data_IF_347882933989
#
_entry.id   IF_347882933989
#
_cell.length_a   1.000
_cell.length_b   1.000
_cell.length_c   1.000
_cell.angle_alpha   90.00
_cell.angle_beta   90.00
_cell.angle_gamma   90.00
#
_symmetry.space_group_name_H-M   'P 1'
#
loop_
_entity.id
_entity.type
_entity.pdbx_description
1 polymer ?
#
# COMPACT_ATOMS: atom_id res chain seq x y z
N UNK A 1 -5.99 -6.67 4.03
CA UNK A 1 -6.93 -5.54 4.23
C UNK A 1 -7.39 -4.96 5.24
N UNK A 2 -7.85 -3.68 5.32
CA UNK A 2 -8.44 -3.05 7.15
C UNK A 2 -9.58 -2.59 6.60
N UNK A 3 -10.47 -3.40 7.07
CA UNK A 3 -12.32 -3.66 6.58
C UNK A 3 -12.66 -2.09 7.66
N UNK A 4 -12.46 -1.79 8.52
CA UNK A 4 -12.62 -0.36 9.40
C UNK A 4 -12.52 0.61 8.55
N UNK A 5 -11.33 0.90 7.58
CA UNK A 5 -10.76 1.78 6.73
C UNK A 5 -11.23 1.94 5.65
N UNK A 6 -12.44 0.55 5.26
CA UNK A 6 -13.12 0.35 3.90
C UNK A 6 -14.23 1.35 4.19
N UNK A 7 -15.16 0.85 5.30
CA UNK A 7 -16.05 1.90 5.94
C UNK A 7 -15.78 2.93 5.94
N UNK A 8 -15.12 3.46 6.61
CA UNK A 8 -14.47 4.92 6.90
C UNK A 8 -14.47 5.96 5.88
N UNK A 9 -13.94 5.09 4.74
CA UNK A 9 -13.40 5.92 3.43
C UNK A 9 -15.16 5.94 2.54
N UNK A 10 -15.60 4.62 2.45
CA UNK A 10 -16.81 4.95 1.92
C UNK A 10 -17.89 5.88 2.52
N UNK A 11 -18.25 5.89 3.74
CA UNK A 11 -19.17 6.81 4.33
C UNK A 11 -18.54 8.36 4.34
N UNK A 12 -17.19 8.71 4.44
CA UNK A 12 -16.17 9.53 4.24
C UNK A 12 -16.62 10.69 2.72
N UNK A 13 -16.56 9.52 1.74
CA UNK A 13 -16.34 9.61 0.70
C UNK A 13 -18.31 10.34 -0.03
N UNK A 14 -19.21 9.76 0.52
CA UNK A 14 -20.23 9.61 0.31
C UNK A 14 -21.45 11.37 0.67
N UNK A 15 -20.38 11.17 2.30
CA UNK A 15 -21.45 12.59 3.09
C UNK A 15 -20.02 13.83 2.65
N UNK A 16 -19.13 13.65 1.70
CA UNK A 16 -18.82 14.89 0.99
C UNK A 16 -19.54 15.40 -0.12
N UNK A 17 -19.91 16.61 0.30
CA UNK A 17 -20.70 17.45 -0.70
C UNK A 17 -19.55 18.10 -1.86
N UNK A 18 -19.47 17.13 -2.82
CA UNK A 18 -18.68 17.41 -3.79
C UNK A 18 -17.98 15.95 -4.59
N UNK A 19 -17.18 16.34 -5.10
CA UNK A 19 -16.24 14.87 -5.70
C UNK A 19 -15.89 14.04 -5.09
N UNK A 20 -15.95 12.63 -5.09
CA UNK A 20 -14.98 11.71 -4.74
C UNK A 20 -14.62 10.51 -4.98
N UNK A 21 -13.63 10.04 -4.81
CA UNK A 21 -12.41 9.35 -5.60
C UNK A 21 -12.31 8.17 -4.45
N UNK A 22 -12.63 7.07 -5.35
CA UNK A 22 -11.98 5.87 -4.22
C UNK A 22 -11.47 4.70 -5.37
N UNK A 23 -9.91 4.56 -5.43
CA UNK A 23 -9.20 3.74 -5.62
C UNK A 23 -8.97 2.29 -4.79
N UNK A 24 -9.93 1.02 -5.49
CA UNK A 24 -9.85 -0.15 -4.62
C UNK A 24 -8.72 -1.30 -4.97
N UNK A 25 -7.50 -1.49 -4.31
CA UNK A 25 -6.69 -2.98 -5.20
C UNK A 25 -7.73 -3.99 -5.33
N UNK A 26 -7.70 -4.59 -6.01
CA UNK A 26 -8.38 -5.76 -6.63
C UNK A 26 -8.08 -6.64 -7.37
N UNK A 27 -7.09 -7.86 -6.43
CA UNK A 27 -6.55 -8.21 -7.14
C UNK A 27 -7.57 -9.55 -8.40
N UNK A 28 -7.13 -10.25 -9.27
CA UNK A 28 -7.52 -10.49 -10.37
C UNK A 28 -6.28 -11.80 -10.73
N UNK A 29 -7.04 -12.48 -11.61
CA UNK A 29 -6.87 -13.80 -12.27
C UNK A 29 -5.51 -13.97 -12.91
N UNK A 30 -5.51 -12.46 -13.57
CA UNK A 30 -4.16 -12.07 -14.35
C UNK A 30 -2.91 -11.62 -13.38
N UNK A 31 -3.46 -11.77 -12.15
CA UNK A 31 -1.66 -11.91 -11.32
C UNK A 31 -1.41 -12.93 -11.24
N UNK A 32 -1.72 -14.26 -11.46
CA UNK A 32 -1.48 -15.18 -11.06
C UNK A 32 -1.49 -15.79 -9.81
N UNK A 33 -2.32 -15.71 -9.09
CA UNK A 33 -2.85 -16.08 -7.49
C UNK A 33 -3.93 -16.68 -7.81
N UNK A 34 -4.09 -17.81 -6.76
CA UNK A 34 -5.14 -18.37 -6.52
C UNK A 34 -6.31 -17.34 -5.79
N UNK A 35 -7.90 -17.19 -6.54
CA UNK A 35 -8.68 -16.17 -5.95
C UNK A 35 -9.50 -16.57 -4.59
N UNK A 36 -9.33 -17.96 -4.07
CA UNK A 36 -9.74 -18.29 -3.08
C UNK A 36 -8.55 -17.78 -1.96
N UNK A 37 -7.73 -17.03 -1.70
CA UNK A 37 -6.67 -16.40 -1.18
C UNK A 37 -7.15 -15.32 -1.36
N UNK A 38 -7.62 -14.84 -1.94
CA UNK A 38 -8.15 -12.70 -2.35
C UNK A 38 -7.83 -11.68 -1.11
N UNK A 39 -8.08 -12.42 0.30
CA UNK A 39 -8.06 -12.06 1.21
C UNK A 39 -6.65 -11.29 2.15
N UNK A 40 -5.73 -12.23 1.97
CA UNK A 40 -4.81 -12.92 1.87
C UNK A 40 -3.82 -11.94 0.99
N UNK A 41 -4.41 -11.89 -0.39
CA UNK A 41 -3.33 -11.18 -1.11
C UNK A 41 -3.55 -9.48 -0.82
N UNK A 42 -4.79 -9.34 -0.43
CA UNK A 42 -5.16 -7.60 -0.07
C UNK A 42 -4.35 -7.02 1.42
N UNK A 43 -4.31 -8.56 2.18
CA UNK A 43 -3.32 -8.25 3.28
C UNK A 43 -1.73 -8.20 3.03
N UNK A 44 -1.22 -9.15 2.02
CA UNK A 44 0.33 -9.42 1.79
C UNK A 44 0.64 -7.74 0.86
N UNK A 45 -0.08 -7.19 0.03
CA UNK A 45 -0.01 -6.04 -0.67
C UNK A 45 0.11 -4.70 0.18
N UNK A 46 -1.04 -4.91 1.43
CA UNK A 46 -0.46 -3.25 2.53
C UNK A 46 0.19 -3.85 3.06
N UNK A 47 0.57 -5.05 3.78
CA UNK A 47 1.89 -4.91 4.82
C UNK A 47 3.66 -4.79 3.98
N UNK A 48 3.39 -5.16 2.46
CA UNK A 48 4.67 -5.24 2.05
C UNK A 48 4.71 -3.72 1.87
N UNK A 49 3.63 -3.15 2.08
CA UNK A 49 3.65 -1.24 1.53
C UNK A 49 3.14 -1.20 -0.30
N UNK A 50 3.03 -2.52 -0.84
CA UNK A 50 2.75 -1.95 -2.30
C UNK A 50 1.45 -1.67 -2.61
N UNK A 51 0.33 -1.96 -1.92
CA UNK A 51 -1.07 -0.87 -2.03
C UNK A 51 -0.72 0.25 -0.46
N UNK A 52 -0.78 1.36 -0.73
CA UNK A 52 -1.03 2.00 0.40
C UNK A 52 -2.42 2.07 1.00
N UNK A 53 -3.07 2.11 1.99
CA UNK A 53 -3.89 3.30 2.58
C UNK A 53 -4.04 4.68 2.99
N UNK A 54 -4.95 5.19 2.16
CA UNK A 54 -4.95 6.64 2.85
C UNK A 54 -6.29 7.44 2.58
N UNK A 55 -6.47 8.19 3.07
CA UNK A 55 -7.63 8.98 2.98
C UNK A 55 -7.37 10.55 3.27
N UNK A 56 -7.90 11.45 2.09
CA UNK A 56 -7.63 12.35 1.79
C UNK A 56 -8.85 13.39 2.29
N UNK A 57 -9.28 14.12 3.18
CA UNK A 57 -11.04 15.13 3.30
C UNK A 57 -10.08 16.14 3.42
N UNK A 58 -11.11 17.39 2.31
CA UNK A 58 -10.44 18.83 2.23
C UNK A 58 -11.28 19.30 3.28
N UNK A 59 -12.58 18.88 4.19
CA UNK A 59 -12.95 19.50 5.30
C UNK A 59 -12.30 19.68 6.54
N UNK A 60 -11.00 18.53 6.78
CA UNK A 60 -9.98 19.07 7.92
C UNK A 60 -9.41 19.97 7.78
N UNK A 61 -8.80 20.56 6.59
CA UNK A 61 -8.32 21.84 6.38
C UNK A 61 -8.92 23.17 7.11
N UNK A 62 -10.07 23.00 6.61
CA UNK A 62 -11.08 23.98 7.59
C UNK A 62 -11.37 23.91 8.70
N UNK A 63 -10.92 23.15 9.27
CA UNK A 63 -10.68 22.82 11.06
C UNK A 63 -9.38 22.93 11.18
N UNK A 64 -8.93 23.31 10.77
CA UNK A 64 -6.90 23.51 10.85
C UNK A 64 -6.48 22.14 11.28
N UNK A 65 -6.88 20.90 10.70
CA UNK A 65 -6.13 19.76 10.76
C UNK A 65 -5.51 19.16 9.29
N UNK A 66 -4.67 18.15 9.59
CA UNK A 66 -4.07 17.83 8.34
C UNK A 66 -5.22 17.02 7.88
N UNK A 67 -5.45 17.42 6.14
CA UNK A 67 -6.30 16.54 5.32
C UNK A 67 -6.24 15.07 5.27
N UNK A 68 -4.73 14.82 5.01
CA UNK A 68 -4.37 13.71 4.59
C UNK A 68 -4.08 12.73 6.03
N UNK A 69 -5.00 11.28 5.72
CA UNK A 69 -4.76 10.62 6.57
C UNK A 69 -3.51 9.25 6.35
N UNK A 70 -2.96 8.62 7.24
CA UNK A 70 -2.33 7.35 6.74
C UNK A 70 -2.78 6.42 7.59
N UNK A 71 -3.52 5.74 7.15
CA UNK A 71 -3.91 4.61 7.87
C UNK A 71 -3.80 2.93 7.68
N UNK A 72 -2.38 3.33 7.09
CA UNK A 72 -2.05 2.00 7.63
C UNK A 72 -0.45 1.99 7.76
N UNK A 73 0.47 0.96 8.48
CA UNK A 73 1.23 1.43 9.52
C UNK A 73 2.45 1.22 8.46
N UNK A 74 3.86 1.50 9.22
CA UNK A 74 5.25 0.88 8.34
C UNK A 74 4.94 -0.47 7.54
N UNK A 75 5.80 -0.82 6.61
CA UNK A 75 5.78 -2.00 5.88
C UNK A 75 6.45 -3.13 6.59
N UNK A 76 6.03 -3.90 6.98
CA UNK A 76 6.15 -4.91 7.93
C UNK A 76 6.59 -6.62 7.18
N UNK A 77 6.61 -6.48 6.56
CA UNK A 77 6.69 -7.93 5.42
C UNK A 77 7.81 -7.06 4.11
N UNK A 78 8.76 -8.07 3.90
CA UNK A 78 9.86 -7.63 2.54
C UNK A 78 8.85 -7.59 1.30
N UNK A 79 9.44 -6.81 0.38
CA UNK A 79 8.19 -6.85 -0.92
C UNK A 79 8.18 -7.54 -1.43
N UNK A 80 9.69 -8.47 -1.89
CA UNK A 80 9.59 -9.85 -2.11
C UNK A 80 8.76 -10.82 -2.02
N UNK A 81 7.96 -10.93 -0.66
CA UNK A 81 7.27 -12.00 0.35
C UNK A 81 5.74 -11.40 -0.69
N UNK A 82 5.30 -10.36 -0.77
CA UNK A 82 4.30 -10.21 -1.59
C UNK A 82 4.63 -10.59 -2.90
N UNK A 83 5.47 -9.93 -3.69
CA UNK A 83 5.68 -10.25 -5.32
C UNK A 83 5.77 -11.47 -5.82
N UNK A 84 6.57 -12.66 -4.78
CA UNK A 84 6.87 -13.86 -5.25
C UNK A 84 5.48 -14.62 -5.42
N UNK A 85 4.64 -14.33 -4.90
CA UNK A 85 3.43 -15.23 -4.55
C UNK A 85 2.83 -15.07 -5.28
N UNK A 86 2.94 -13.71 -6.79
CA UNK A 86 2.32 -13.48 -7.43
C UNK A 86 2.71 -14.01 -9.37
N UNK A 87 2.15 -14.67 -10.04
CA UNK A 87 2.93 -15.18 -11.16
C UNK A 87 3.48 -14.28 -12.17
N UNK A 88 3.13 -12.70 -11.97
CA UNK A 88 2.97 -11.63 -12.74
C UNK A 88 4.39 -11.31 -12.79
N UNK A 89 4.70 -11.44 -11.41
CA UNK A 89 6.24 -10.97 -10.98
C UNK A 89 6.99 -12.73 -10.97
N UNK A 90 6.89 -13.79 -10.80
CA UNK A 90 7.68 -14.70 -10.18
C UNK A 90 8.03 -15.30 -11.58
N UNK A 91 7.42 -15.13 -12.47
CA UNK A 91 7.78 -15.39 -13.91
C UNK A 91 9.11 -14.97 -14.43
N UNK A 92 9.17 -13.67 -14.02
CA UNK A 92 11.00 -13.05 -14.41
C UNK A 92 11.98 -13.38 -13.48
N UNK A 93 11.95 -13.82 -12.28
CA UNK A 93 12.82 -14.35 -11.62
C UNK A 93 12.96 -15.79 -12.58
N UNK A 94 12.13 -16.38 -13.01
CA UNK A 94 12.68 -17.78 -13.65
C UNK A 94 13.02 -17.69 -14.89
N UNK A 95 13.13 -16.60 -16.27
CA UNK A 95 13.49 -16.23 -17.08
C UNK A 95 14.72 -15.39 -17.35
N UNK A 96 14.59 -14.16 -16.39
CA UNK A 96 15.83 -13.51 -16.28
C UNK A 96 16.29 -13.45 -14.51
N UNK A 97 16.76 -14.16 -13.66
CA UNK A 97 17.36 -14.02 -12.02
C UNK A 97 17.84 -12.56 -12.11
N UNK A 98 18.63 -12.35 -12.73
CA UNK A 98 19.47 -11.00 -12.62
C UNK A 98 18.84 -9.79 -12.58
N UNK A 99 17.82 -9.15 -13.36
CA UNK A 99 16.72 -8.69 -13.54
C UNK A 99 15.88 -8.43 -12.71
N UNK A 100 15.23 -9.60 -12.45
CA UNK A 100 14.47 -9.91 -11.35
C UNK A 100 14.52 -9.30 -10.17
N UNK A 101 16.06 -9.87 -9.66
CA UNK A 101 16.81 -9.27 -8.10
C UNK A 101 16.77 -7.83 -8.24
N UNK A 102 17.07 -7.36 -9.34
CA UNK A 102 17.39 -5.93 -9.44
C UNK A 102 15.83 -5.18 -9.43
N UNK A 103 15.05 -5.47 -9.92
CA UNK A 103 13.68 -4.83 -9.94
C UNK A 103 12.91 -4.95 -8.64
N UNK A 104 13.15 -6.10 -7.92
CA UNK A 104 12.21 -6.73 -6.78
C UNK A 104 13.27 -5.50 -5.22
N UNK A 105 14.69 -4.87 -5.83
CA UNK A 105 15.34 -4.49 -4.56
C UNK A 105 14.81 -3.47 -4.82
N UNK A 106 14.83 -2.50 -6.17
CA UNK A 106 14.44 -0.96 -6.45
C UNK A 106 12.33 -1.18 -6.34
N UNK A 107 12.04 -2.07 -6.13
CA UNK A 107 10.51 -1.91 -5.72
C UNK A 107 10.54 -2.06 -3.97
N UNK A 108 11.20 -2.26 -3.47
CA UNK A 108 11.44 -2.64 -1.89
C UNK A 108 12.00 -1.08 -1.49
N UNK A 109 12.61 -0.58 -2.28
CA UNK A 109 13.31 1.06 -2.07
C UNK A 109 12.13 2.22 -2.49
N UNK A 110 11.58 1.97 -3.43
CA UNK A 110 10.30 2.53 -3.77
C UNK A 110 9.14 2.57 -2.63
N UNK A 111 8.71 1.22 -2.34
CA UNK A 111 7.90 0.95 -1.59
C UNK A 111 8.23 1.73 0.02
N UNK A 112 9.14 1.68 0.56
CA UNK A 112 9.59 2.50 1.35
C UNK A 112 9.90 4.00 1.59
N UNK A 113 10.06 4.32 0.53
CA UNK A 113 10.37 6.14 0.03
C UNK A 113 8.61 5.90 -0.09
N UNK A 114 7.96 5.63 -0.67
CA UNK A 114 6.46 6.28 -0.68
C UNK A 114 5.72 5.85 0.95
N UNK A 115 6.21 5.08 1.34
CA UNK A 115 5.78 5.19 3.05
C UNK A 115 6.19 6.43 3.46
N UNK A 116 7.63 6.75 3.69
CA UNK A 116 8.24 7.78 4.11
C UNK A 116 7.13 9.27 3.57
N UNK A 117 7.63 9.01 2.41
CA UNK A 117 6.58 10.54 1.91
C UNK A 117 5.45 10.90 2.45
N UNK A 118 4.54 9.60 1.76
CA UNK A 118 3.10 10.03 3.17
C UNK A 118 3.15 9.98 4.39
N UNK A 119 4.05 9.37 5.09
CA UNK A 119 4.12 9.69 6.66
C UNK A 119 4.44 11.43 7.29
N UNK A 120 5.31 11.64 6.32
CA UNK A 120 6.04 13.02 6.30
C UNK A 120 4.37 14.19 5.84
N UNK A 121 3.80 13.68 5.02
CA UNK A 121 2.80 14.54 4.18
C UNK A 121 1.24 14.74 5.36
N UNK A 122 1.27 13.32 5.83
CA UNK A 122 0.23 13.06 7.09
C UNK A 122 0.43 13.58 8.56
N UNK A 123 1.83 14.05 8.86
CA UNK A 123 2.52 14.99 10.03
C UNK A 123 2.44 13.35 11.06
N UNK A 124 2.77 12.46 10.56
CA UNK A 124 3.43 11.44 11.65
C UNK A 124 4.71 11.13 11.95
N UNK A 125 5.21 11.64 12.99
CA UNK A 125 6.44 11.50 13.08
C UNK A 125 7.71 10.17 13.01
N UNK A 126 8.20 9.72 11.96
CA UNK A 126 8.76 8.30 12.06
C UNK A 126 9.83 8.02 13.64
N UNK A 127 9.59 6.98 13.79
CA UNK A 127 10.80 6.29 14.28
C UNK A 127 11.92 6.58 13.40
N UNK A 128 13.22 6.85 14.07
CA UNK A 128 15.07 6.76 13.12
C UNK A 128 14.99 5.29 12.74
N UNK A 129 14.93 5.03 11.25
CA UNK A 129 15.37 3.84 11.00
C UNK A 129 16.39 3.00 11.38
N UNK A 130 15.85 1.95 11.88
CA UNK A 130 16.78 1.13 12.50
C UNK A 130 18.02 0.51 10.98
N UNK A 131 19.16 0.21 11.63
CA UNK A 131 20.46 0.42 11.41
C UNK A 131 20.28 -1.11 10.27
N UNK A 132 20.50 -1.29 8.99
CA UNK A 132 20.13 -2.53 8.63
C UNK A 132 21.65 -2.93 8.48
N UNK A 133 21.66 -3.84 10.08
CA UNK A 133 22.60 -5.16 10.15
C UNK A 133 22.88 -5.89 9.52
#
# INVERSE_FOLDING_TARGET
AKDVQTLRAFLEAESYPGPSLIIAYSPCIAHGVDLANNLRQQTLAVKSGHWPLLRYDPRRTAQGKNPLRLDYARPSIPYRDFALTEARFSLLQKTNPENAERLLRAAQEDADARFRRHARDAGVDQPPEHPKD
#
